data_IF_725122210098
#
_entry.id   IF_725122210098
#
_cell.length_a   1.000
_cell.length_b   1.000
_cell.length_c   1.000
_cell.angle_alpha   90.00
_cell.angle_beta   90.00
_cell.angle_gamma   90.00
#
_symmetry.space_group_name_H-M   'P 1'
#
loop_
_entity.id
_entity.type
_entity.pdbx_description
1 polymer ?
#
# COMPACT_ATOMS: atom_id res chain seq x y z
N UNK A 1 -12.53 -2.36 -3.41
CA UNK A 1 -11.26 -1.99 -3.74
C UNK A 1 -10.28 -2.69 -2.62
N UNK A 2 -9.96 -2.43 -1.65
CA UNK A 2 -9.17 -3.27 -0.94
C UNK A 2 -8.66 -4.82 -0.87
N UNK A 3 -10.09 -5.41 -1.28
CA UNK A 3 -9.65 -6.58 -0.91
C UNK A 3 -8.78 -7.35 -2.70
N UNK A 4 -9.28 -6.22 -3.69
CA UNK A 4 -8.22 -6.46 -4.76
C UNK A 4 -7.00 -6.26 -4.31
N UNK A 5 -6.64 -5.47 -3.61
CA UNK A 5 -5.60 -4.93 -3.56
C UNK A 5 -4.42 -5.80 -2.27
N UNK A 6 -5.58 -6.68 -1.73
CA UNK A 6 -4.80 -7.46 -0.71
C UNK A 6 -4.78 -9.01 -1.42
N UNK A 7 -5.44 -9.40 -2.49
CA UNK A 7 -4.78 -10.17 -3.33
C UNK A 7 -4.03 -9.87 -4.56
N UNK A 8 -3.45 -8.49 -4.68
CA UNK A 8 -2.58 -8.46 -5.36
C UNK A 8 -1.34 -8.56 -4.72
N UNK A 9 -1.08 -7.82 -3.84
CA UNK A 9 0.17 -8.14 -2.69
C UNK A 9 0.07 -9.52 -2.61
N UNK A 10 -0.80 -10.24 -2.32
CA UNK A 10 -0.41 -11.65 -1.90
C UNK A 10 0.34 -12.13 -3.35
N UNK A 11 -0.15 -11.90 -4.49
CA UNK A 11 0.48 -12.56 -5.54
C UNK A 11 1.87 -11.80 -5.78
N UNK A 12 2.05 -10.03 -5.44
CA UNK A 12 3.19 -10.10 -5.62
C UNK A 12 4.02 -10.79 -4.70
N UNK A 13 3.59 -11.08 -2.88
CA UNK A 13 4.59 -11.77 -2.63
C UNK A 13 5.09 -13.24 -2.89
N UNK A 14 3.95 -13.64 -3.74
CA UNK A 14 4.73 -15.39 -4.14
C UNK A 14 5.67 -15.35 -5.28
N UNK A 15 5.35 -14.32 -6.14
CA UNK A 15 6.71 -13.98 -7.58
C UNK A 15 7.88 -13.32 -6.68
N UNK A 16 7.65 -12.66 -5.56
CA UNK A 16 9.19 -12.29 -4.78
C UNK A 16 9.84 -14.19 -4.35
N UNK A 17 9.03 -14.70 -3.95
CA UNK A 17 9.27 -15.62 -3.19
C UNK A 17 9.92 -16.78 -4.39
N UNK A 18 9.13 -17.27 -5.21
CA UNK A 18 9.51 -17.72 -6.54
C UNK A 18 10.50 -17.12 -7.41
N UNK A 19 11.37 -16.07 -7.18
CA UNK A 19 11.75 -15.61 -8.31
C UNK A 19 13.21 -16.30 -8.08
N UNK A 20 13.69 -16.73 -9.09
CA UNK A 20 15.13 -17.05 -9.53
C UNK A 20 16.58 -16.28 -9.75
N UNK A 21 16.14 -15.31 -9.81
CA UNK A 21 17.36 -14.01 -10.07
C UNK A 21 17.33 -13.07 -9.07
N UNK A 22 17.08 -13.54 -7.73
CA UNK A 22 17.31 -12.78 -6.38
C UNK A 22 17.59 -14.02 -5.20
N UNK A 23 18.64 -13.84 -4.66
CA UNK A 23 18.96 -13.99 -3.37
C UNK A 23 18.08 -14.31 -2.03
N UNK A 24 18.35 -14.94 -1.17
CA UNK A 24 17.57 -14.74 -0.32
C UNK A 24 17.37 -13.62 0.42
N UNK A 25 18.58 -12.42 0.92
CA UNK A 25 18.45 -11.23 1.46
C UNK A 25 17.93 -10.32 1.07
N UNK A 26 18.04 -10.71 -0.77
CA UNK A 26 16.84 -9.65 -1.66
C UNK A 26 15.25 -10.06 -1.63
N UNK A 27 15.23 -11.01 -1.72
CA UNK A 27 13.66 -11.46 -1.44
C UNK A 27 13.19 -10.97 0.18
N UNK A 28 13.65 -10.82 1.14
CA UNK A 28 13.26 -10.66 2.58
C UNK A 28 13.35 -8.78 2.48
N UNK A 29 14.10 -8.24 1.79
CA UNK A 29 14.53 -6.83 1.73
C UNK A 29 12.84 -6.55 0.89
N UNK A 30 12.59 -7.26 -0.10
CA UNK A 30 11.38 -7.20 -0.93
C UNK A 30 9.91 -6.87 -0.18
N UNK A 31 10.25 -8.82 0.28
CA UNK A 31 8.54 -8.97 1.07
C UNK A 31 8.74 -7.85 2.19
N UNK A 32 9.51 -7.64 2.75
CA UNK A 32 9.33 -6.19 4.14
C UNK A 32 9.04 -4.83 3.88
N UNK A 33 9.77 -4.51 2.53
CA UNK A 33 8.98 -3.59 1.59
C UNK A 33 7.83 -3.74 0.95
N UNK A 34 7.26 -4.99 0.94
CA UNK A 34 5.63 -4.93 0.49
C UNK A 34 4.75 -5.05 1.54
N UNK A 35 5.17 -5.48 2.87
CA UNK A 35 4.44 -5.40 4.13
C UNK A 35 4.19 -3.85 4.33
N UNK A 36 5.33 -3.68 4.34
CA UNK A 36 5.08 -2.22 4.73
C UNK A 36 4.27 -1.06 3.57
N UNK A 37 3.79 -1.16 2.84
CA UNK A 37 3.03 -0.34 1.63
C UNK A 37 2.04 -0.08 1.82
N UNK A 38 1.95 1.44 2.55
CA UNK A 38 0.15 1.54 2.95
C UNK A 38 -0.65 1.75 1.59
N UNK A 39 -1.83 1.67 1.62
CA UNK A 39 -2.58 2.06 0.62
C UNK A 39 -3.64 2.79 0.71
N UNK A 40 -4.15 4.28 -0.44
CA UNK A 40 -4.91 5.53 -0.09
C UNK A 40 -5.79 4.91 -0.84
N UNK A 41 -7.12 4.74 -1.10
CA UNK A 41 -8.07 4.33 -2.25
C UNK A 41 -9.05 5.75 -1.54
N UNK A 42 -9.89 6.33 -3.11
CA UNK A 42 -10.64 7.24 -3.00
C UNK A 42 -10.12 8.40 -2.62
N UNK A 43 -10.50 9.39 -1.45
CA UNK A 43 -10.22 10.44 -1.17
C UNK A 43 -9.72 9.80 0.69
N UNK A 44 -8.89 10.96 1.10
CA UNK A 44 -8.33 10.81 1.99
C UNK A 44 -9.66 11.15 3.12
N UNK A 45 -9.57 10.39 4.56
CA UNK A 45 -10.65 10.20 5.12
C UNK A 45 -10.94 11.38 6.46
N UNK A 46 -10.17 12.12 6.22
CA UNK A 46 -10.25 13.72 6.88
C UNK A 46 -11.13 14.76 5.83
N UNK A 47 -11.18 14.36 4.18
CA UNK A 47 -11.89 15.20 3.57
C UNK A 47 -13.79 14.47 3.68
N UNK A 48 -13.82 14.09 4.49
CA UNK A 48 -15.46 13.86 5.18
C UNK A 48 -15.65 15.00 6.19
N UNK A 49 -14.95 15.73 6.70
CA UNK A 49 -15.19 16.45 7.40
C UNK A 49 -15.27 17.95 7.28
N UNK A 50 -16.61 18.39 6.93
CA UNK A 50 -16.87 19.46 6.08
C UNK A 50 -15.90 20.94 6.52
N UNK A 51 -15.63 20.79 8.32
CA UNK A 51 -15.33 21.93 9.04
C UNK A 51 -13.70 22.05 8.73
N UNK A 52 -13.02 20.19 8.54
CA UNK A 52 -11.94 20.63 8.52
C UNK A 52 -11.50 21.38 6.85
N UNK A 53 -12.29 20.43 6.01
CA UNK A 53 -11.92 21.42 4.44
C UNK A 53 -12.23 22.68 5.00
N UNK A 54 -13.10 23.10 5.01
CA UNK A 54 -13.80 25.02 5.43
C UNK A 54 -12.33 25.57 5.97
N UNK A 55 -12.08 24.90 7.41
CA UNK A 55 -10.91 25.79 7.66
C UNK A 55 -9.15 25.36 7.10
N UNK A 56 -8.94 24.10 6.44
CA UNK A 56 -8.00 24.22 5.54
C UNK A 56 -7.87 25.02 4.32
N UNK A 57 -8.80 25.44 4.01
CA UNK A 57 -8.80 26.13 2.63
C UNK A 57 -9.34 27.77 2.42
N UNK A 58 -9.38 28.59 4.19
CA UNK A 58 -10.16 29.84 4.64
C UNK A 58 -9.34 30.48 4.35
N UNK A 59 -8.05 30.31 3.80
CA UNK A 59 -6.43 31.57 3.45
C UNK A 59 -6.00 31.46 4.83
#
# INVERSE_FOLDING_TARGET
>A
ATEIIENIRKELALQIDESNWLNQDGKNILLEKLRSMKIYIGFPDWYKDEETVKATYRG
#
